data_IF_496774607031
#
_entry.id   IF_496774607031
#
_cell.length_a   1.000
_cell.length_b   1.000
_cell.length_c   1.000
_cell.angle_alpha   90.00
_cell.angle_beta   90.00
_cell.angle_gamma   90.00
#
_symmetry.space_group_name_H-M   'P 1'
#
loop_
_entity.id
_entity.type
_entity.pdbx_description
1 polymer ?
#
# COMPACT_ATOMS: atom_id res chain seq x y z
N UNK A 1 -38.06 -25.56 9.90
CA UNK A 1 -37.69 -24.09 9.15
C UNK A 1 -36.07 -24.18 9.24
N UNK A 2 -35.07 -25.05 8.16
CA UNK A 2 -33.73 -24.50 7.98
C UNK A 2 -33.56 -23.54 7.15
N UNK A 3 -32.42 -22.34 8.20
CA UNK A 3 -32.26 -21.92 7.93
C UNK A 3 -31.20 -21.97 6.78
N UNK A 4 -31.42 -21.70 5.15
CA UNK A 4 -30.37 -22.21 4.30
C UNK A 4 -29.36 -20.84 4.36
N UNK A 5 -28.03 -21.64 4.93
CA UNK A 5 -27.02 -20.30 5.02
C UNK A 5 -26.36 -20.01 3.68
N UNK A 6 -26.27 -18.82 3.61
CA UNK A 6 -26.35 -18.27 1.83
C UNK A 6 -24.30 -18.39 1.56
N UNK A 7 -23.96 -19.52 1.11
CA UNK A 7 -22.56 -19.25 0.51
C UNK A 7 -22.33 -18.09 -0.30
N UNK A 8 -21.57 -17.06 0.16
CA UNK A 8 -21.04 -16.28 -0.20
C UNK A 8 -20.14 -16.98 -1.20
N UNK A 9 -20.13 -16.72 -2.80
CA UNK A 9 -19.15 -17.37 -3.76
C UNK A 9 -17.97 -16.19 -3.56
N UNK A 10 -16.99 -16.07 -3.11
CA UNK A 10 -15.81 -15.04 -3.54
C UNK A 10 -15.06 -16.21 -4.92
N UNK A 11 -15.48 -15.00 -6.02
CA UNK A 11 -15.16 -15.20 -7.40
C UNK A 11 -13.48 -15.40 -7.66
N UNK A 12 -13.15 -16.85 -7.25
CA UNK A 12 -11.53 -16.18 -7.57
C UNK A 12 -11.38 -16.89 -8.75
N UNK A 13 -11.38 -15.66 -9.88
CA UNK A 13 -10.77 -15.91 -10.98
C UNK A 13 -9.25 -16.68 -11.06
N UNK A 14 -8.69 -17.79 -10.98
CA UNK A 14 -7.66 -18.06 -10.90
C UNK A 14 -7.65 -18.55 -12.80
N UNK A 15 -7.01 -17.80 -13.22
CA UNK A 15 -6.05 -18.24 -14.88
C UNK A 15 -5.52 -18.89 -14.66
N UNK A 16 -5.45 -20.52 -14.43
CA UNK A 16 -4.39 -21.71 -14.74
C UNK A 16 -3.66 -21.05 -16.03
N UNK A 17 -2.99 -20.97 -16.76
CA UNK A 17 -2.26 -21.19 -18.03
C UNK A 17 -2.05 -22.83 -17.79
N UNK A 18 -3.10 -23.45 -18.70
CA UNK A 18 -3.15 -24.64 -19.23
C UNK A 18 -2.04 -25.46 -20.21
N UNK A 19 -0.82 -25.47 -19.77
CA UNK A 19 0.10 -26.03 -20.38
C UNK A 19 1.15 -26.75 -19.80
N UNK A 20 1.35 -27.89 -18.81
CA UNK A 20 1.94 -29.11 -19.86
C UNK A 20 2.00 -30.26 -18.24
N UNK A 21 1.73 -31.38 -19.11
CA UNK A 21 1.87 -33.11 -18.95
C UNK A 21 1.23 -33.23 -17.73
N UNK A 22 0.10 -34.39 -18.25
CA UNK A 22 -0.41 -34.90 -17.27
C UNK A 22 0.26 -36.65 -16.47
N UNK A 23 -0.35 -36.83 -15.58
CA UNK A 23 -0.20 -38.37 -14.87
C UNK A 23 -0.95 -37.90 -13.32
N UNK A 24 -1.64 -38.65 -13.51
CA UNK A 24 -2.38 -39.66 -12.40
C UNK A 24 -3.29 -38.52 -11.10
N UNK A 25 -4.42 -39.61 -10.85
CA UNK A 25 -5.49 -38.86 -9.58
C UNK A 25 -5.31 -38.94 -8.50
N UNK A 26 -5.79 -37.68 -7.78
CA UNK A 26 -5.43 -37.69 -6.08
C UNK A 26 -4.55 -36.63 -5.83
N UNK A 27 -4.49 -35.45 -5.92
CA UNK A 27 -4.05 -34.40 -5.10
C UNK A 27 -4.56 -32.97 -5.22
N UNK A 28 -5.49 -32.84 -4.90
CA UNK A 28 -6.46 -31.65 -5.33
C UNK A 28 -6.75 -30.86 -4.24
N UNK A 29 -7.51 -31.67 -3.17
CA UNK A 29 -7.66 -31.47 -1.64
C UNK A 29 -6.70 -30.45 -0.45
N UNK A 30 -5.37 -30.82 -0.85
CA UNK A 30 -4.06 -30.30 -0.66
C UNK A 30 -3.88 -28.93 -0.56
N UNK A 31 -4.15 -28.54 -2.00
CA UNK A 31 -3.39 -27.15 -2.15
C UNK A 31 -4.72 -25.94 -2.38
N UNK A 32 -5.84 -26.48 -2.02
CA UNK A 32 -6.88 -25.63 -1.88
C UNK A 32 -6.66 -25.10 -0.38
N UNK A 33 -6.79 -26.12 0.63
CA UNK A 33 -6.67 -25.99 2.24
C UNK A 33 -5.56 -25.22 2.44
N UNK A 34 -4.27 -25.29 1.69
CA UNK A 34 -2.87 -24.76 1.84
C UNK A 34 -2.96 -22.80 1.36
N UNK A 35 -3.37 -22.89 0.04
CA UNK A 35 -4.06 -21.72 -0.09
C UNK A 35 -4.88 -20.63 0.74
N UNK A 36 -5.88 -21.55 1.19
CA UNK A 36 -7.08 -21.03 2.19
C UNK A 36 -6.35 -20.86 3.53
N UNK A 37 -5.53 -21.74 4.63
CA UNK A 37 -4.81 -21.66 5.28
C UNK A 37 -3.61 -20.28 4.94
N UNK A 38 -2.74 -20.29 4.02
CA UNK A 38 -1.87 -19.05 3.35
C UNK A 38 -2.77 -17.65 3.47
N UNK A 39 -4.31 -17.77 3.13
CA UNK A 39 -4.99 -16.55 3.12
C UNK A 39 -5.87 -16.19 4.38
N UNK A 40 -6.29 -16.94 5.11
CA UNK A 40 -6.40 -16.81 6.83
C UNK A 40 -5.29 -16.44 7.79
N UNK A 41 -3.54 -16.30 7.27
CA UNK A 41 -3.02 -16.53 8.10
C UNK A 41 -2.31 -14.59 8.11
N UNK A 42 -2.89 -13.92 7.33
CA UNK A 42 -2.55 -12.58 7.30
C UNK A 42 -3.06 -11.72 8.20
N UNK A 43 -2.39 -10.88 9.34
CA UNK A 43 -2.85 -10.62 10.42
C UNK A 43 -3.91 -9.31 9.48
N UNK A 44 -4.90 -9.33 10.31
CA UNK A 44 -6.03 -8.32 10.20
C UNK A 44 -6.91 -7.72 11.11
N UNK A 45 -7.50 -6.58 11.20
CA UNK A 45 -8.13 -5.54 11.75
C UNK A 45 -9.26 -5.39 11.33
N UNK A 46 -10.25 -4.62 12.28
CA UNK A 46 -11.54 -4.34 11.54
C UNK A 46 -11.27 -2.71 11.03
N UNK A 47 -10.48 -1.90 11.44
CA UNK A 47 -10.18 -0.31 11.46
C UNK A 47 -8.80 -0.07 11.69
N UNK A 48 -8.55 1.36 11.43
CA UNK A 48 -7.07 2.04 11.25
C UNK A 48 -6.64 1.70 13.20
N UNK A 49 -7.98 1.94 13.77
CA UNK A 49 -7.54 2.59 15.36
C UNK A 49 -7.16 1.38 16.20
N UNK A 50 -7.63 -0.02 15.21
CA UNK A 50 -7.19 -1.29 16.19
C UNK A 50 -5.93 -2.00 15.64
N UNK A 51 -5.52 -1.06 14.68
CA UNK A 51 -3.94 -1.30 14.31
C UNK A 51 -2.99 -1.62 15.37
N UNK A 52 -2.44 -2.65 16.10
CA UNK A 52 -1.83 -3.02 17.23
C UNK A 52 0.23 -2.02 16.87
N UNK A 53 0.86 -2.22 17.75
CA UNK A 53 2.39 -2.24 17.59
C UNK A 53 2.54 -3.00 16.87
N UNK A 54 3.67 -3.38 15.81
CA UNK A 54 4.54 -3.73 15.17
C UNK A 54 5.20 -5.09 15.98
N UNK A 55 4.13 -6.02 15.82
CA UNK A 55 5.07 -7.91 16.22
C UNK A 55 6.51 -8.13 16.61
N UNK A 56 7.30 -7.38 15.17
CA UNK A 56 8.50 -8.04 14.90
C UNK A 56 8.80 -8.96 13.33
N UNK A 57 7.15 -9.30 13.16
CA UNK A 57 7.42 -10.09 11.90
C UNK A 57 6.49 -9.79 11.14
N UNK A 58 5.33 -9.09 10.94
CA UNK A 58 3.90 -8.54 9.78
C UNK A 58 4.13 -6.90 9.73
N UNK A 59 5.01 -7.02 8.63
CA UNK A 59 4.97 -5.57 8.21
C UNK A 59 3.64 -5.02 7.35
N UNK A 60 2.89 -5.94 6.94
CA UNK A 60 1.59 -5.25 6.63
C UNK A 60 0.51 -5.70 7.20
N UNK A 61 -0.51 -5.40 7.59
CA UNK A 61 -1.93 -5.85 8.18
C UNK A 61 -3.12 -5.24 7.61
N UNK A 62 -3.92 -6.16 7.46
CA UNK A 62 -5.06 -6.21 6.32
C UNK A 62 -6.19 -5.70 7.40
N UNK A 63 -7.35 -4.20 6.62
CA UNK A 63 -7.70 -3.68 7.49
C UNK A 63 -9.19 -3.97 6.80
N UNK A 64 -10.24 -3.92 7.32
CA UNK A 64 -11.91 -4.62 7.25
C UNK A 64 -11.86 -5.49 5.64
N UNK A 65 -11.21 -6.89 6.32
CA UNK A 65 -11.03 -7.64 5.32
C UNK A 65 -11.13 -7.16 3.62
N UNK A 66 -9.70 -6.48 3.39
CA UNK A 66 -9.04 -5.45 2.40
C UNK A 66 -10.24 -4.52 1.55
N UNK A 67 -11.51 -4.54 2.26
CA UNK A 67 -12.68 -3.17 1.76
C UNK A 67 -12.15 -1.90 1.87
N UNK A 68 -11.94 -0.97 1.38
CA UNK A 68 -11.94 0.29 1.53
C UNK A 68 -13.02 1.49 1.69
N UNK A 69 -13.12 2.18 2.58
CA UNK A 69 -13.91 3.34 2.88
C UNK A 69 -14.02 4.17 1.90
N UNK A 70 -14.25 4.35 0.91
CA UNK A 70 -14.83 4.98 0.00
C UNK A 70 -16.65 5.34 -0.47
N UNK A 71 -16.84 6.53 -0.36
CA UNK A 71 -18.44 7.05 -0.51
C UNK A 71 -18.49 6.34 -1.80
N UNK A 72 -20.00 6.54 -2.40
CA UNK A 72 -19.90 6.78 -4.14
C UNK A 72 -19.74 8.00 -4.49
N UNK A 73 -19.55 9.05 -3.75
CA UNK A 73 -19.16 10.19 -4.27
C UNK A 73 -17.82 10.41 -4.06
N UNK A 74 -16.59 9.83 -3.85
CA UNK A 74 -15.11 9.22 -3.74
C UNK A 74 -15.40 8.29 -5.29
N UNK A 75 -15.86 7.75 -5.20
CA UNK A 75 -15.74 6.54 -7.19
C UNK A 75 -16.57 7.53 -7.82
N UNK A 76 -17.07 8.40 -7.80
CA UNK A 76 -17.62 9.31 -8.94
C UNK A 76 -16.42 9.48 -9.96
N UNK A 77 -16.52 9.58 -11.20
CA UNK A 77 -15.45 9.71 -12.27
C UNK A 77 -15.70 11.38 -13.63
N UNK A 78 -16.44 12.04 -12.38
CA UNK A 78 -16.88 13.61 -12.96
C UNK A 78 -16.20 14.24 -12.70
N UNK A 79 -14.88 14.16 -12.37
CA UNK A 79 -13.92 14.85 -12.77
C UNK A 79 -12.67 14.00 -13.52
N UNK A 80 -12.71 12.86 -14.17
CA UNK A 80 -11.88 12.11 -14.62
C UNK A 80 -10.75 12.17 -13.79
N UNK A 81 -8.93 11.57 -13.89
CA UNK A 81 -8.22 11.61 -13.07
C UNK A 81 -7.74 12.74 -12.66
N UNK A 82 -7.65 12.70 -11.25
CA UNK A 82 -7.22 13.82 -10.69
C UNK A 82 -6.06 13.60 -9.44
N UNK A 83 -5.54 13.96 -8.71
CA UNK A 83 -4.80 13.96 -8.08
C UNK A 83 -4.46 15.16 -6.76
N UNK A 84 -4.86 14.81 -5.35
CA UNK A 84 -4.80 16.07 -4.54
C UNK A 84 -3.91 15.81 -3.40
N UNK A 85 -2.83 16.27 -2.77
CA UNK A 85 -2.37 16.14 -1.76
C UNK A 85 -2.76 17.23 -0.16
N UNK A 86 -2.77 16.27 0.68
CA UNK A 86 -3.09 17.76 1.78
C UNK A 86 -1.93 18.49 1.73
N UNK A 87 -2.14 20.07 2.86
CA UNK A 87 -1.13 20.11 3.13
C UNK A 87 -0.31 20.38 4.11
N UNK A 88 0.65 20.31 4.08
CA UNK A 88 2.01 19.65 5.42
C UNK A 88 1.39 20.35 6.50
N UNK A 89 1.51 20.01 8.07
CA UNK A 89 0.97 20.19 9.13
C UNK A 89 1.95 20.94 9.95
N UNK A 90 1.82 21.70 10.82
CA UNK A 90 2.11 22.33 11.74
C UNK A 90 3.75 21.94 12.03
N UNK A 91 4.15 20.82 11.92
CA UNK A 91 5.45 19.83 11.92
C UNK A 91 6.41 19.90 10.88
N UNK A 92 5.42 20.34 9.93
CA UNK A 92 5.59 20.07 8.07
C UNK A 92 5.83 18.93 7.97
N UNK A 93 5.01 18.07 8.12
CA UNK A 93 4.45 16.49 8.12
C UNK A 93 3.39 16.44 7.43
N UNK A 94 4.01 15.49 5.75
CA UNK A 94 2.61 15.23 4.94
C UNK A 94 1.41 14.71 5.93
N UNK A 95 0.29 15.09 4.79
CA UNK A 95 -0.72 14.82 5.17
C UNK A 95 -1.05 13.13 4.35
N UNK A 96 -2.67 13.20 3.93
CA UNK A 96 -3.62 12.15 3.50
C UNK A 96 -3.18 12.41 1.78
N UNK A 97 -2.94 11.62 0.99
CA UNK A 97 -2.67 11.87 -0.62
C UNK A 97 -4.37 11.12 -1.03
N UNK A 98 -4.74 11.68 -2.14
CA UNK A 98 -5.86 11.31 -2.75
C UNK A 98 -5.59 11.27 -4.79
N UNK A 99 -6.01 10.23 -5.09
CA UNK A 99 -6.11 10.26 -6.67
C UNK A 99 -7.12 9.38 -6.79
N UNK A 100 -7.85 10.12 -8.24
CA UNK A 100 -8.81 9.01 -9.07
C UNK A 100 -7.52 8.59 -9.64
N UNK A 101 -6.84 7.22 -10.01
CA UNK A 101 -5.69 7.02 -11.13
C UNK A 101 -6.40 6.97 -12.44
N UNK A 102 -5.96 7.02 -13.63
CA UNK A 102 -6.14 6.86 -14.61
C UNK A 102 -4.94 7.03 -15.29
N UNK A 103 -4.75 6.41 -16.52
CA UNK A 103 -3.36 6.90 -17.56
C UNK A 103 -2.85 7.95 -17.95
N UNK A 104 -3.71 9.08 -17.80
CA UNK A 104 -3.71 10.24 -18.02
C UNK A 104 -2.79 10.75 -17.60
N UNK A 105 -2.81 10.19 -16.02
CA UNK A 105 -1.67 10.95 -14.48
C UNK A 105 -0.53 10.43 -14.60
N UNK A 106 -0.39 9.60 -15.67
CA UNK A 106 1.23 8.26 -15.80
C UNK A 106 1.99 9.74 -16.17
N UNK A 107 3.41 9.53 -15.79
CA UNK A 107 4.52 10.42 -16.31
C UNK A 107 4.75 10.49 -17.83
N UNK A 108 5.20 11.08 -18.71
CA UNK A 108 5.57 11.03 -19.98
C UNK A 108 7.01 11.14 -19.88
N UNK A 109 7.80 12.13 -18.63
CA UNK A 109 8.65 12.25 -18.56
C UNK A 109 9.55 11.10 -17.91
N UNK A 110 10.97 11.67 -17.75
CA UNK A 110 12.21 10.65 -16.79
C UNK A 110 12.26 10.96 -15.96
N UNK A 111 11.68 10.48 -14.83
CA UNK A 111 11.73 10.41 -12.92
C UNK A 111 13.30 11.37 -13.08
N UNK A 112 13.27 12.26 -12.23
CA UNK A 112 15.00 13.09 -11.81
C UNK A 112 14.76 12.71 -10.39
N UNK A 113 16.54 13.34 -10.32
CA UNK A 113 16.74 12.90 -8.51
C UNK A 113 15.99 13.20 -7.84
N UNK A 114 15.76 12.87 -6.50
CA UNK A 114 15.14 13.58 -5.46
C UNK A 114 15.97 13.79 -4.43
N UNK A 115 15.21 15.35 -3.20
CA UNK A 115 16.65 15.83 -3.30
C UNK A 115 15.68 16.90 -2.28
N UNK A 116 14.44 16.65 -1.70
CA UNK A 116 13.56 17.00 -0.29
C UNK A 116 13.97 16.09 0.64
N UNK A 117 14.53 16.43 1.89
CA UNK A 117 14.34 15.89 3.03
C UNK A 117 13.10 15.98 4.02
N UNK A 118 12.25 14.93 3.64
CA UNK A 118 11.24 14.86 4.74
C UNK A 118 11.16 14.83 6.45
N UNK A 119 10.17 15.23 7.27
CA UNK A 119 10.13 15.58 8.79
C UNK A 119 11.06 14.23 9.49
N UNK A 120 12.12 14.11 10.08
CA UNK A 120 12.70 13.00 10.73
C UNK A 120 13.72 12.49 9.65
N UNK A 121 14.43 13.38 9.09
CA UNK A 121 15.61 12.85 7.83
C UNK A 121 16.15 12.47 8.61
N UNK A 122 16.94 11.59 9.21
CA UNK A 122 18.22 10.98 9.90
C UNK A 122 19.04 9.63 9.27
N UNK A 123 19.82 9.78 8.01
CA UNK A 123 20.19 8.52 7.91
C UNK A 123 21.06 8.15 8.14
N UNK A 124 20.83 6.45 8.23
CA UNK A 124 21.82 5.81 8.82
C UNK A 124 22.17 4.55 8.02
N UNK A 125 23.59 4.16 7.91
CA UNK A 125 23.54 3.27 7.28
C UNK A 125 23.39 1.80 7.70
N UNK A 126 22.84 0.80 6.57
CA UNK A 126 22.08 -0.77 7.08
C UNK A 126 23.78 -1.13 6.95
N UNK A 127 23.65 -2.84 7.80
CA UNK A 127 24.57 -3.69 7.97
C UNK A 127 25.06 -4.06 6.40
N UNK A 128 24.23 -4.09 5.00
CA UNK A 128 24.64 -4.26 4.00
C UNK A 128 25.45 -2.89 3.37
N UNK A 129 25.50 -1.58 4.08
CA UNK A 129 26.04 -0.27 3.81
C UNK A 129 24.77 0.64 2.75
N UNK A 130 23.74 0.00 3.16
CA UNK A 130 22.89 0.73 2.32
C UNK A 130 22.24 1.56 3.21
N UNK A 131 21.67 2.99 2.61
CA UNK A 131 20.81 3.74 3.16
C UNK A 131 19.53 3.23 4.16
N UNK A 132 19.62 3.55 5.25
CA UNK A 132 17.90 2.99 5.65
C UNK A 132 16.88 3.75 5.38
N UNK A 133 16.87 5.10 4.56
CA UNK A 133 15.62 6.08 4.58
C UNK A 133 15.85 6.30 3.18
N UNK A 134 14.67 5.96 2.34
CA UNK A 134 13.97 6.81 0.98
C UNK A 134 13.33 7.94 1.32
N UNK A 135 13.27 8.52 0.47
CA UNK A 135 12.14 10.01 0.52
C UNK A 135 11.11 8.92 -0.72
N UNK A 136 10.24 8.42 0.17
CA UNK A 136 9.04 7.68 0.18
C UNK A 136 8.16 7.86 -0.91
N UNK A 137 7.23 8.30 -1.55
CA UNK A 137 6.35 9.26 -2.03
C UNK A 137 5.01 8.11 -1.84
N UNK A 138 4.09 9.13 -1.31
CA UNK A 138 2.51 8.42 -0.88
C UNK A 138 1.85 8.04 -1.85
N UNK A 139 2.46 8.61 -3.07
CA UNK A 139 1.78 7.93 -4.65
C UNK A 139 2.46 8.04 -5.42
N UNK A 140 3.29 6.76 -5.92
CA UNK A 140 4.71 6.80 -6.50
C UNK A 140 4.39 7.43 -7.66
N UNK A 141 5.63 7.67 -8.11
CA UNK A 141 6.11 9.03 -9.63
C UNK A 141 5.42 7.95 -10.54
N UNK A 142 5.03 6.56 -10.53
CA UNK A 142 5.17 6.01 -11.62
C UNK A 142 3.40 6.01 -11.76
N UNK A 143 2.41 6.72 -10.74
CA UNK A 143 1.41 6.44 -11.04
C UNK A 143 0.71 8.22 -10.78
N UNK A 144 1.99 9.39 -10.69
CA UNK A 144 1.15 10.64 -11.08
C UNK A 144 2.13 11.47 -11.24
N UNK A 145 3.23 11.13 -11.99
CA UNK A 145 4.65 12.39 -12.66
C UNK A 145 5.04 12.74 -11.34
N UNK A 146 4.61 12.80 -9.99
CA UNK A 146 5.15 13.56 -8.94
C UNK A 146 6.04 13.27 -8.25
N UNK A 147 7.26 14.41 -8.75
CA UNK A 147 8.36 14.20 -8.15
C UNK A 147 8.87 14.48 -6.65
N UNK A 148 9.66 15.63 -7.35
CA UNK A 148 9.55 16.66 -5.59
C UNK A 148 9.00 17.28 -4.86
N UNK A 149 7.32 16.51 -4.59
CA UNK A 149 6.43 17.74 -4.37
C UNK A 149 6.74 17.23 -2.44
N UNK A 150 7.33 18.43 -1.97
CA UNK A 150 7.17 18.10 -0.69
C UNK A 150 5.40 17.92 0.13
N UNK A 151 4.46 17.93 -0.21
CA UNK A 151 3.48 17.28 0.22
C UNK A 151 3.18 15.88 -0.07
N UNK A 152 4.36 15.27 -0.70
CA UNK A 152 3.78 13.67 -1.25
C UNK A 152 5.17 13.01 -0.56
N UNK A 153 5.73 13.34 -0.34
CA UNK A 153 7.41 12.98 -0.07
C UNK A 153 7.74 12.88 1.73
N UNK A 154 8.22 11.20 2.43
CA UNK A 154 8.00 11.49 3.82
C UNK A 154 9.13 10.28 3.99
N UNK A 155 9.94 10.46 4.89
CA UNK A 155 10.48 9.50 5.61
C UNK A 155 10.07 7.76 5.76
N UNK A 156 10.50 7.10 4.73
CA UNK A 156 10.08 6.05 4.71
C UNK A 156 11.28 4.79 4.37
N UNK A 157 11.47 3.52 5.43
CA UNK A 157 12.30 2.98 5.55
C UNK A 157 12.35 2.43 3.94
N UNK A 158 13.63 1.89 3.50
CA UNK A 158 13.90 0.89 2.75
C UNK A 158 12.73 -0.13 2.78
N UNK A 159 12.22 -1.13 3.39
CA UNK A 159 11.61 -2.28 3.21
C UNK A 159 10.03 -1.77 2.96
N UNK A 160 9.61 -0.57 3.60
CA UNK A 160 7.86 0.02 3.57
C UNK A 160 8.01 1.24 2.37
N UNK A 161 9.33 1.64 1.47
CA UNK A 161 9.19 1.75 0.43
C UNK A 161 8.71 0.57 -0.88
N UNK A 162 10.11 -0.42 -0.54
CA UNK A 162 9.91 -1.80 -1.47
C UNK A 162 10.55 -2.72 -0.76
N UNK A 163 9.78 -4.09 -0.76
CA UNK A 163 8.69 -4.01 -1.65
C UNK A 163 7.48 -3.82 -1.54
N UNK A 164 6.84 -3.15 0.31
CA UNK A 164 5.72 -3.84 0.07
C UNK A 164 4.41 -2.19 0.05
N UNK A 165 5.39 -1.09 -0.79
CA UNK A 165 4.39 -0.12 -1.29
C UNK A 165 4.36 -0.29 -2.67
N UNK A 166 5.76 -0.36 -2.80
CA UNK A 166 5.90 -0.77 -4.80
C UNK A 166 5.20 -1.87 -5.35
N UNK A 167 4.83 -3.22 -4.29
CA UNK A 167 4.05 -4.17 -4.75
C UNK A 167 2.94 -3.96 -5.54
N UNK A 168 1.91 -3.38 -4.80
CA UNK A 168 0.32 -2.97 -4.46
C UNK A 168 0.54 -1.68 -5.97
N UNK A 169 1.63 -0.76 -5.76
CA UNK A 169 1.49 0.59 -6.88
C UNK A 169 1.94 -0.38 -8.12
N UNK A 170 2.96 -1.14 -8.22
CA UNK A 170 2.83 -2.35 -9.60
C UNK A 170 1.53 -2.48 -9.78
N UNK A 171 0.94 -3.19 -8.88
CA UNK A 171 -0.91 -4.00 -9.83
C UNK A 171 -1.36 -2.71 -9.59
N UNK A 172 -1.74 -1.62 -9.50
CA UNK A 172 -2.51 -1.21 -9.80
C UNK A 172 -2.44 -0.43 -10.94
N UNK A 173 -0.93 0.24 -11.42
CA UNK A 173 -0.14 1.00 -12.10
C UNK A 173 -0.66 0.22 -13.92
N UNK A 174 -0.33 -1.78 -13.27
CA UNK A 174 -0.95 -2.97 -14.60
C UNK A 174 -1.91 -2.80 -14.68
N UNK A 175 -2.80 -3.08 -13.52
CA UNK A 175 -4.24 -2.71 -13.88
C UNK A 175 -4.90 -1.69 -14.91
N UNK A 176 -4.29 -0.31 -14.48
CA UNK A 176 -5.25 0.41 -15.30
C UNK A 176 -4.22 0.47 -16.76
N UNK A 177 -3.14 0.07 -16.77
CA UNK A 177 -2.26 -0.48 -18.75
C UNK A 177 -3.10 -0.76 -19.52
N UNK A 178 -3.73 -2.09 -18.59
CA UNK A 178 -4.50 -3.18 -19.50
C UNK A 178 -5.76 -2.84 -20.13
N UNK A 179 -6.42 -2.42 -18.69
CA UNK A 179 -7.99 -1.82 -19.14
C UNK A 179 -8.59 -0.50 -19.07
N UNK A 180 -7.02 0.24 -19.21
CA UNK A 180 -7.94 1.83 -19.50
C UNK A 180 -8.87 2.62 -18.45
N UNK A 181 -9.00 1.49 -17.07
CA UNK A 181 -10.11 2.15 -16.37
C UNK A 181 -9.03 2.56 -15.10
N UNK A 182 -10.47 3.20 -14.05
CA UNK A 182 -9.98 4.20 -13.00
C UNK A 182 -9.63 3.62 -11.75
N UNK A 183 -8.89 3.83 -11.01
CA UNK A 183 -8.64 3.40 -9.46
C UNK A 183 -9.19 4.73 -8.98
N UNK A 184 -9.48 4.59 -7.51
CA UNK A 184 -9.48 5.16 -6.42
C UNK A 184 -8.68 5.11 -5.24
N UNK A 185 -7.83 5.92 -5.15
CA UNK A 185 -6.58 5.45 -4.45
C UNK A 185 -6.17 7.10 -3.71
N UNK A 186 -6.27 6.44 -2.28
CA UNK A 186 -5.50 7.21 -1.13
C UNK A 186 -4.32 6.58 -0.15
N UNK A 187 -3.42 7.20 -0.23
CA UNK A 187 -2.72 6.83 0.73
C UNK A 187 -2.37 8.01 2.40
N UNK A 188 -2.48 7.13 3.94
CA UNK A 188 -3.09 8.02 4.74
C UNK A 188 -1.77 8.02 5.64
N UNK A 189 -0.43 8.77 5.45
CA UNK A 189 0.54 8.52 6.92
C UNK A 189 -0.44 8.26 7.62
N UNK A 190 -0.21 7.87 8.88
CA UNK A 190 0.03 7.81 10.45
C UNK A 190 1.19 8.11 11.32
N UNK A 191 1.03 8.49 12.04
CA UNK A 191 2.20 10.11 12.88
C UNK A 191 1.60 9.55 14.56
N UNK A 192 2.07 9.33 15.34
CA UNK A 192 1.42 9.37 16.99
C UNK A 192 2.57 10.44 17.11
N UNK A 193 0.96 11.35 18.06
CA UNK A 193 1.40 12.40 18.83
C UNK A 193 2.25 13.49 17.77
N UNK A 194 3.49 13.84 18.16
CA UNK A 194 4.22 14.95 17.51
C UNK A 194 5.09 14.08 16.96
N UNK A 195 5.26 12.94 16.60
CA UNK A 195 6.33 12.43 15.38
C UNK A 195 6.72 13.07 14.63
N UNK A 196 7.54 12.77 13.87
CA UNK A 196 8.01 13.51 12.69
C UNK A 196 8.59 12.59 11.78
N UNK A 197 8.77 10.94 12.18
CA UNK A 197 8.50 9.92 10.86
C UNK A 197 7.42 9.17 11.42
N UNK A 198 6.38 9.01 10.30
CA UNK A 198 5.32 8.10 10.41
C UNK A 198 5.60 6.51 11.03
N UNK A 199 4.67 6.00 11.58
CA UNK A 199 4.88 4.47 12.20
C UNK A 199 4.23 3.52 10.71
N UNK A 200 3.53 4.44 9.88
CA UNK A 200 3.42 3.81 8.52
C UNK A 200 2.03 4.40 7.73
N UNK A 201 1.72 3.60 6.81
CA UNK A 201 0.73 4.30 5.82
C UNK A 201 -0.21 3.73 5.95
N UNK A 202 -1.89 3.67 5.58
CA UNK A 202 -2.64 3.15 5.11
C UNK A 202 -2.27 3.33 3.76
N UNK A 203 -3.22 2.20 2.77
CA UNK A 203 -3.34 2.00 1.81
C UNK A 203 -4.82 1.75 1.04
N UNK A 204 -5.45 2.31 0.45
CA UNK A 204 -6.69 2.24 0.24
C UNK A 204 -6.79 2.47 -1.51
N UNK A 205 -7.23 1.22 -1.72
CA UNK A 205 -7.87 1.28 -3.52
C UNK A 205 -9.00 0.52 -4.06
N UNK A 206 -9.71 1.24 -5.14
CA UNK A 206 -11.18 0.39 -5.45
C UNK A 206 -11.02 0.86 -7.23
N UNK A 207 -11.02 -0.13 -7.68
CA UNK A 207 -11.41 0.43 -9.34
C UNK A 207 -12.62 0.39 -9.60
N UNK A 208 -12.82 1.62 -9.88
CA UNK A 208 -14.51 2.21 -10.20
C UNK A 208 -15.16 1.73 -11.40
N UNK A 209 -14.99 1.16 -12.61
CA UNK A 209 -15.66 0.63 -13.62
C UNK A 209 -16.06 -0.51 -13.43
N UNK A 210 -15.25 -1.78 -12.53
CA UNK A 210 -15.75 -2.82 -12.65
C UNK A 210 -14.91 -3.30 -11.45
N UNK A 211 -14.83 -2.67 -10.40
CA UNK A 211 -14.61 -3.24 -8.52
C UNK A 211 -13.73 -4.40 -8.65
N UNK A 212 -13.14 -4.72 -9.74
CA UNK A 212 -11.69 -5.67 -9.36
C UNK A 212 -10.98 -5.74 -8.66
N UNK A 213 -10.47 -4.24 -8.29
CA UNK A 213 -9.39 -3.90 -7.28
C UNK A 213 -10.28 -3.53 -6.26
N UNK A 214 -9.83 -4.09 -4.88
CA UNK A 214 -10.22 -3.77 -3.51
C UNK A 214 -8.85 -3.81 -2.70
N UNK A 215 -8.50 -3.04 -2.05
CA UNK A 215 -7.38 -2.66 -1.54
C UNK A 215 -7.24 -2.03 -0.08
N UNK A 216 -7.61 -2.35 1.66
CA UNK A 216 -7.15 -1.30 2.56
C UNK A 216 -6.41 -2.36 3.30
N UNK A 217 -5.02 -1.78 3.43
CA UNK A 217 -3.94 -2.10 4.03
C UNK A 217 -2.87 -1.44 4.83
N UNK A 218 -2.44 -1.77 5.97
CA UNK A 218 -1.33 -0.85 6.52
C UNK A 218 -0.38 -1.61 6.89
N UNK A 219 0.83 -0.52 5.94
CA UNK A 219 2.05 -0.78 5.83
C UNK A 219 2.94 0.00 6.94
N UNK A 220 3.73 -0.96 8.36
CA UNK A 220 4.71 -0.53 8.68
C UNK A 220 5.24 0.12 8.48
N UNK A 221 6.01 0.91 8.77
CA UNK A 221 7.62 2.08 8.53
C UNK A 221 8.91 1.44 9.58
N UNK A 222 9.18 0.46 9.36
CA UNK A 222 9.83 -0.44 10.04
C UNK A 222 11.25 -1.08 8.94
N UNK A 223 11.96 -1.31 9.36
CA UNK A 223 13.35 -1.84 8.94
C UNK A 223 13.87 -3.21 9.98
N UNK A 224 14.00 -4.32 9.40
CA UNK A 224 14.44 -5.83 9.75
C UNK A 224 15.87 -5.24 10.80
N UNK A 225 16.26 -5.83 11.38
CA UNK A 225 17.28 -5.55 12.81
C UNK A 225 17.79 -4.07 13.09
N UNK A 226 16.66 -2.64 12.75
CA UNK A 226 16.99 -1.72 13.63
C UNK A 226 15.50 -0.94 14.06
N UNK A 227 16.06 -0.14 15.29
CA UNK A 227 14.83 0.22 15.84
C UNK A 227 14.77 2.09 15.50
N UNK A 228 13.60 2.68 15.54
CA UNK A 228 13.52 3.69 14.56
C UNK A 228 12.98 4.45 15.92
N UNK A 229 13.28 5.78 16.20
CA UNK A 229 12.67 6.83 17.30
C UNK A 229 12.16 7.71 16.46
N UNK A 230 11.04 7.53 16.18
CA UNK A 230 9.82 8.13 15.45
C UNK A 230 9.64 9.45 15.67
N UNK A 231 10.54 9.72 17.25
CA UNK A 231 9.65 11.69 17.65
C UNK A 231 11.48 12.12 16.89
N UNK A 232 12.04 11.89 16.43
CA UNK A 232 13.15 12.06 15.41
C UNK A 232 13.92 11.72 14.83
N UNK A 233 13.48 10.80 14.52
CA UNK A 233 13.82 9.68 13.19
C UNK A 233 15.60 9.13 12.82
N UNK A 234 15.95 9.10 14.27
CA UNK A 234 17.32 8.83 14.54
C UNK A 234 16.77 6.97 14.33
N UNK A 235 17.73 5.91 14.10
CA UNK A 235 17.82 4.86 14.64
C UNK A 235 18.93 4.15 14.70
N UNK A 236 18.97 3.00 15.48
CA UNK A 236 20.20 1.87 16.00
C UNK A 236 19.61 0.87 16.11
N UNK A 237 20.86 0.05 15.62
CA UNK A 237 20.95 -1.47 15.02
C UNK A 237 20.20 -1.92 16.38
N UNK A 238 19.73 -3.22 16.30
CA UNK A 238 18.86 -3.63 17.24
C UNK A 238 20.29 -5.17 17.87
#
# INVERSE_FOLDING_TARGET
MQKKSMKVMIGVVVAVIAGVLGLSTHKNIDLVQQITEMFDSTPQVSKVADIPEYDGEHQEIVINHNEPNFSERDLSLAKGSWQSYSNIDRLNRVGTANAMLGKELFPKEKREALYIDPTGWKQKKLSDGQWLYNRSHLIGYQLTGQNNNIKNLMTGTRSLNAPYMLTHENDLANYIKKTNHHVRYRVSPYFKGNELVARGVQLEAESVEDKQIKLNVFIYNVQDGYKINYETGQATKK
#
